data_IF_554297128398
#
_entry.id   IF_554297128398
#
_cell.length_a   1.000
_cell.length_b   1.000
_cell.length_c   1.000
_cell.angle_alpha   90.00
_cell.angle_beta   90.00
_cell.angle_gamma   90.00
#
_symmetry.space_group_name_H-M   'P 1'
#
loop_
_entity.id
_entity.type
_entity.pdbx_description
1 polymer ?
#
# COMPACT_ATOMS: atom_id res chain seq x y z
N UNK A 1 -2.51 11.32 12.34
CA UNK A 1 -2.20 10.00 12.86
C UNK A 1 -0.63 10.24 13.56
N UNK A 2 0.04 10.99 13.07
CA UNK A 2 0.95 11.44 13.74
C UNK A 2 1.18 12.27 15.00
N UNK A 3 -0.23 12.97 15.37
CA UNK A 3 -0.83 13.59 16.90
C UNK A 3 -1.79 13.29 17.57
N UNK A 4 -1.48 11.76 17.34
CA UNK A 4 -2.51 10.69 18.21
C UNK A 4 -2.57 11.01 19.25
N UNK A 5 -1.16 10.95 19.74
CA UNK A 5 -0.94 10.79 21.69
C UNK A 5 -0.80 9.02 21.94
N UNK A 6 -1.23 8.34 21.04
CA UNK A 6 -1.61 6.97 21.47
C UNK A 6 0.01 6.00 20.76
N UNK A 7 0.34 6.64 19.56
CA UNK A 7 1.24 5.77 18.80
C UNK A 7 2.27 6.51 18.55
N UNK A 8 2.94 5.81 17.77
CA UNK A 8 4.92 6.62 18.10
C UNK A 8 5.16 6.85 16.71
N UNK A 9 4.71 6.54 15.61
CA UNK A 9 4.74 7.00 14.21
C UNK A 9 3.48 5.95 13.60
N UNK A 10 3.05 6.58 12.42
CA UNK A 10 2.58 5.90 11.44
C UNK A 10 2.90 4.76 10.91
N UNK A 11 1.86 3.76 10.18
CA UNK A 11 2.19 2.45 9.98
C UNK A 11 2.89 2.54 8.91
N UNK A 12 3.91 1.62 8.50
CA UNK A 12 4.96 1.41 7.46
C UNK A 12 4.47 1.52 6.06
N UNK A 13 2.92 1.21 6.14
CA UNK A 13 1.94 1.13 4.58
C UNK A 13 1.07 2.11 4.65
N UNK A 14 1.11 2.88 4.06
CA UNK A 14 0.12 4.28 3.98
C UNK A 14 -0.44 4.77 2.23
N UNK A 15 -1.93 5.15 2.21
CA UNK A 15 -2.08 5.43 1.46
C UNK A 15 -2.75 4.71 -0.03
N UNK A 16 -2.41 4.71 -0.94
CA UNK A 16 -3.30 4.24 -2.43
C UNK A 16 -2.08 2.95 -2.43
N UNK A 17 -2.53 1.67 -2.91
CA UNK A 17 -1.64 0.56 -3.12
C UNK A 17 -2.52 0.55 -4.64
N UNK A 18 -2.05 0.49 -5.69
CA UNK A 18 -2.42 0.03 -7.25
C UNK A 18 -1.78 -0.81 -7.53
N UNK A 19 -0.67 -1.62 -7.00
CA UNK A 19 -0.19 -2.51 -7.12
C UNK A 19 -0.48 -3.88 -7.77
N UNK A 20 -1.81 -3.96 -7.16
CA UNK A 20 -2.98 -4.72 -7.46
C UNK A 20 -4.05 -4.73 -8.07
N UNK A 21 -5.09 -5.67 -8.33
CA UNK A 21 -5.91 -5.63 -9.60
C UNK A 21 -6.78 -4.92 -9.04
N UNK A 22 -7.05 -5.33 -7.52
CA UNK A 22 -8.24 -4.08 -6.84
C UNK A 22 -7.29 -3.09 -5.77
N UNK A 23 -7.53 -2.08 -6.39
CA UNK A 23 -6.48 -1.18 -5.27
C UNK A 23 -7.14 -1.02 -4.09
N UNK A 24 -5.71 -1.05 -2.65
CA UNK A 24 -6.13 -1.03 -1.48
C UNK A 24 -5.72 0.56 -0.57
N UNK A 25 -6.54 0.79 0.29
CA UNK A 25 -5.94 1.88 0.77
C UNK A 25 -5.95 1.70 2.16
N UNK A 26 -4.25 1.46 2.14
CA UNK A 26 -3.92 1.82 3.99
C UNK A 26 -4.10 2.76 4.62
N UNK A 27 -4.24 2.92 6.04
CA UNK A 27 -4.10 3.56 6.64
C UNK A 27 -3.81 2.70 8.42
N UNK A 28 -2.76 2.95 9.39
CA UNK A 28 -2.27 2.34 10.05
C UNK A 28 -1.39 3.34 11.73
N UNK A 29 -1.39 2.57 12.34
CA UNK A 29 -0.03 2.83 13.35
C UNK A 29 0.63 2.21 13.85
N UNK A 30 1.64 2.56 14.73
CA UNK A 30 2.91 1.28 14.94
C UNK A 30 3.19 1.67 16.40
N UNK A 31 3.24 1.31 17.49
CA UNK A 31 4.21 1.16 18.73
C UNK A 31 3.11 2.16 19.47
N UNK A 32 1.75 1.15 19.32
CA UNK A 32 0.43 1.69 20.16
C UNK A 32 0.46 0.23 20.88
N UNK A 33 -0.61 0.03 21.57
CA UNK A 33 -1.36 -0.68 22.10
C UNK A 33 -2.32 -1.40 21.70
N UNK A 34 -2.99 -3.10 21.99
CA UNK A 34 -4.40 -3.17 21.57
C UNK A 34 -5.65 -2.49 21.66
N UNK A 35 -5.69 -2.16 22.93
CA UNK A 35 -6.89 -1.47 23.62
C UNK A 35 -6.82 -0.13 22.94
N UNK A 36 -6.06 0.73 21.86
CA UNK A 36 -6.14 1.95 20.87
C UNK A 36 -6.97 1.38 19.76
N UNK A 37 -6.91 0.08 19.21
CA UNK A 37 -7.57 -0.18 18.33
C UNK A 37 -9.04 0.21 18.04
N UNK A 38 -9.96 0.15 18.85
CA UNK A 38 -11.65 1.01 18.70
C UNK A 38 -11.19 2.78 18.45
N UNK A 39 -10.50 3.37 19.30
CA UNK A 39 -9.87 4.65 18.99
C UNK A 39 -9.24 5.27 17.83
N UNK A 40 -8.55 4.21 17.75
CA UNK A 40 -7.77 4.52 16.38
C UNK A 40 -8.40 4.62 14.77
N UNK A 41 -9.63 3.57 15.10
CA UNK A 41 -10.23 3.48 14.01
C UNK A 41 -11.44 4.43 13.70
N UNK A 42 -11.94 5.10 15.22
CA UNK A 42 -12.91 5.72 15.30
C UNK A 42 -12.34 7.17 14.79
N UNK A 43 -11.11 7.71 15.15
CA UNK A 43 -10.10 8.67 14.91
C UNK A 43 -10.09 8.76 13.47
N UNK A 44 -9.77 7.56 12.63
CA UNK A 44 -9.58 7.55 11.24
C UNK A 44 -11.39 8.00 10.64
N UNK A 45 -12.03 7.54 11.16
CA UNK A 45 -13.38 7.69 9.79
C UNK A 45 -14.11 9.27 10.69
N UNK A 46 -13.56 9.68 11.92
CA UNK A 46 -13.83 11.39 11.88
C UNK A 46 -13.23 11.95 11.25
N UNK A 47 -11.96 11.95 10.85
CA UNK A 47 -11.24 12.67 10.19
C UNK A 47 -11.58 12.42 8.36
N UNK A 48 -12.04 11.53 7.82
CA UNK A 48 -12.37 10.96 6.73
C UNK A 48 -13.61 11.74 6.87
N UNK A 49 -14.72 11.49 7.44
CA UNK A 49 -16.21 12.41 7.50
C UNK A 49 -15.69 13.53 7.22
N UNK A 50 -14.72 14.62 8.19
CA UNK A 50 -14.70 16.02 8.71
C UNK A 50 -14.05 16.15 6.84
N UNK A 51 -13.44 16.09 6.24
CA UNK A 51 -12.68 15.90 4.97
C UNK A 51 -14.15 15.40 3.61
N UNK A 52 -14.85 14.65 3.80
CA UNK A 52 -16.09 14.29 3.10
C UNK A 52 -16.92 15.26 3.11
N UNK A 53 -17.33 16.31 4.43
CA UNK A 53 -18.41 17.18 4.52
C UNK A 53 -18.58 18.26 4.23
N UNK A 54 -17.38 18.69 3.18
CA UNK A 54 -16.77 20.13 2.25
C UNK A 54 -15.77 20.01 1.55
N UNK A 55 -15.96 20.52 0.79
CA UNK A 55 -14.69 20.75 -0.67
C UNK A 55 -13.79 21.33 -0.02
N UNK A 56 -12.76 20.26 -1.21
CA UNK A 56 -11.08 20.28 -0.34
C UNK A 56 -10.53 21.39 -1.13
N UNK A 57 -9.76 21.94 -0.36
CA UNK A 57 -9.15 23.58 -0.44
C UNK A 57 -8.26 23.21 -2.09
N UNK A 58 -8.77 24.08 -2.82
CA UNK A 58 -8.75 24.08 -4.02
C UNK A 58 -6.86 24.69 -4.57
N UNK A 59 -6.14 25.39 -3.30
CA UNK A 59 -5.02 25.39 -3.23
C UNK A 59 -4.13 24.16 -3.37
N UNK A 60 -4.55 23.23 -2.31
CA UNK A 60 -3.95 22.33 -2.10
C UNK A 60 -3.84 21.20 -3.13
N UNK A 61 -5.40 21.18 -3.82
CA UNK A 61 -5.25 20.43 -5.22
C UNK A 61 -4.47 20.71 -6.06
N UNK A 62 -4.25 21.91 -6.29
CA UNK A 62 -3.79 22.68 -7.60
C UNK A 62 -2.28 22.29 -7.36
N UNK A 63 -1.86 22.30 -6.07
CA UNK A 63 -0.43 21.95 -5.91
C UNK A 63 -0.05 20.73 -5.59
N UNK A 64 -0.91 19.75 -5.49
CA UNK A 64 -0.56 18.05 -5.92
C UNK A 64 -1.32 17.77 -7.06
N UNK A 65 -1.51 18.58 -7.61
CA UNK A 65 -1.58 18.36 -9.20
C UNK A 65 -0.43 18.74 -10.20
N UNK A 66 0.35 20.10 -9.54
CA UNK A 66 0.96 20.20 -9.79
C UNK A 66 2.45 19.54 -10.15
N UNK A 67 3.04 19.02 -8.66
CA UNK A 67 3.86 18.32 -8.41
C UNK A 67 3.56 16.58 -9.21
N UNK A 68 2.56 15.98 -9.35
CA UNK A 68 2.10 14.82 -10.17
C UNK A 68 2.61 15.46 -11.46
N UNK A 69 2.38 16.29 -11.94
CA UNK A 69 2.45 16.93 -13.57
C UNK A 69 3.95 16.89 -13.60
N UNK A 70 4.83 17.59 -12.96
CA UNK A 70 6.05 17.88 -12.26
C UNK A 70 6.79 16.60 -12.59
N UNK A 71 6.76 15.37 -11.85
CA UNK A 71 7.36 14.10 -11.25
C UNK A 71 7.26 13.30 -12.53
N UNK A 72 5.75 13.63 -13.47
CA UNK A 72 6.08 12.92 -14.57
C UNK A 72 6.44 12.88 -15.86
N UNK A 73 6.57 14.34 -15.89
CA UNK A 73 7.49 15.13 -16.80
C UNK A 73 8.89 15.20 -16.65
N UNK A 74 9.73 14.65 -15.27
CA UNK A 74 10.84 14.50 -15.53
C UNK A 74 11.59 13.26 -15.70
N UNK A 75 12.40 13.65 -16.43
CA UNK A 75 13.58 12.14 -17.17
C UNK A 75 14.75 12.42 -15.99
N UNK A 76 14.74 11.77 -15.03
CA UNK A 76 15.96 11.74 -14.28
C UNK A 76 16.26 10.05 -14.10
N UNK A 77 17.40 9.98 -13.95
CA UNK A 77 17.96 8.88 -13.92
C UNK A 77 18.17 8.32 -12.49
N UNK A 78 18.14 8.89 -11.22
CA UNK A 78 18.75 8.92 -10.14
C UNK A 78 18.14 7.06 -8.99
N UNK A 79 19.04 6.51 -9.47
CA UNK A 79 19.13 5.56 -8.36
C UNK A 79 18.62 4.42 -9.57
N UNK A 80 17.57 4.29 -10.71
CA UNK A 80 17.16 3.64 -12.01
C UNK A 80 17.15 4.22 -13.12
N UNK A 81 17.47 3.33 -14.12
CA UNK A 81 17.62 3.68 -15.47
C UNK A 81 16.00 4.31 -15.91
N UNK A 82 15.77 5.47 -16.78
CA UNK A 82 14.55 5.69 -17.21
C UNK A 82 13.94 4.90 -17.55
N UNK A 83 14.49 4.20 -18.73
CA UNK A 83 13.92 3.08 -19.62
C UNK A 83 13.23 2.15 -18.43
N UNK A 84 13.96 1.53 -17.47
CA UNK A 84 13.59 0.71 -16.67
C UNK A 84 12.53 1.21 -15.36
N UNK A 85 12.15 2.30 -15.53
CA UNK A 85 10.87 3.12 -14.60
C UNK A 85 9.81 2.89 -15.40
N UNK A 86 9.92 3.35 -17.05
CA UNK A 86 8.93 3.32 -17.35
C UNK A 86 7.85 1.72 -17.59
N UNK A 87 8.86 0.64 -17.73
CA UNK A 87 8.78 -0.59 -17.91
C UNK A 87 7.92 -0.70 -16.52
N UNK A 88 8.67 -0.69 -15.51
CA UNK A 88 7.67 -1.36 -13.69
C UNK A 88 6.32 -0.32 -14.00
N UNK A 89 6.94 1.09 -14.49
CA UNK A 89 5.26 1.91 -14.25
C UNK A 89 3.84 1.15 -14.86
N UNK A 90 4.24 0.96 -16.17
CA UNK A 90 3.48 0.28 -17.26
C UNK A 90 3.04 -1.17 -16.52
N UNK A 91 4.19 -1.87 -15.99
CA UNK A 91 4.06 -3.35 -15.18
C UNK A 91 2.29 -3.86 -14.91
N UNK A 92 1.91 -2.71 -13.67
CA UNK A 92 0.63 -2.87 -13.33
C UNK A 92 -0.09 -3.23 -14.30
N UNK A 93 -0.41 -2.27 -14.97
CA UNK A 93 -1.26 -2.46 -16.19
C UNK A 93 -1.38 -4.01 -17.11
N UNK A 94 -0.53 -4.18 -17.54
CA UNK A 94 0.50 -4.78 -18.33
C UNK A 94 -0.15 -6.60 -17.59
N UNK A 95 -0.14 -6.23 -16.43
CA UNK A 95 -0.39 -7.73 -15.89
C UNK A 95 -1.51 -7.88 -15.38
N UNK A 96 -2.61 -6.55 -15.32
CA UNK A 96 -3.80 -6.86 -15.08
C UNK A 96 -4.78 -6.93 -15.98
N UNK A 97 -4.28 -7.04 -17.49
CA UNK A 97 -4.85 -6.86 -18.90
C UNK A 97 -5.20 -5.74 -19.37
N UNK A 98 -5.05 -4.68 -18.79
CA UNK A 98 -5.22 -3.30 -19.36
C UNK A 98 -3.80 -2.69 -20.26
N UNK A 99 -4.05 -1.57 -21.08
CA UNK A 99 -3.00 -1.26 -21.81
C UNK A 99 -1.86 -0.60 -21.16
N UNK A 100 -0.66 -1.09 -21.11
CA UNK A 100 0.45 -0.25 -20.69
C UNK A 100 0.52 1.29 -20.93
N UNK A 101 0.32 1.66 -22.44
CA UNK A 101 0.36 2.21 -22.96
C UNK A 101 -0.12 4.03 -22.50
N UNK A 102 -1.30 3.84 -22.09
CA UNK A 102 -2.44 4.49 -21.46
C UNK A 102 -1.72 5.28 -20.23
N UNK A 103 -0.85 4.60 -19.24
CA UNK A 103 -0.36 5.27 -18.02
C UNK A 103 0.15 5.96 -18.30
N UNK A 104 1.02 5.92 -19.88
CA UNK A 104 1.85 7.25 -20.03
C UNK A 104 1.67 8.55 -20.49
N UNK A 105 -0.06 8.49 -20.67
CA UNK A 105 -0.94 8.92 -21.16
C UNK A 105 -1.05 10.15 -20.44
N UNK A 106 -0.10 11.17 -19.88
CA UNK A 106 -0.20 11.73 -18.34
C UNK A 106 -1.30 12.90 -18.56
N UNK A 107 -1.34 13.56 -19.79
CA UNK A 107 -1.87 14.99 -20.20
C UNK A 107 -3.57 14.62 -20.30
N UNK A 108 -3.76 13.41 -21.07
CA UNK A 108 -5.26 12.82 -20.80
C UNK A 108 -6.05 12.67 -19.76
N UNK A 109 -5.09 12.04 -18.66
CA UNK A 109 -5.30 12.13 -17.37
C UNK A 109 -5.68 12.91 -16.71
N UNK A 110 -4.66 13.83 -16.64
CA UNK A 110 -4.40 15.10 -15.80
C UNK A 110 -5.92 16.21 -16.28
N UNK A 111 -6.26 16.25 -17.62
CA UNK A 111 -7.29 17.05 -18.35
C UNK A 111 -8.61 16.71 -17.64
N UNK A 112 -8.68 14.52 -17.61
CA UNK A 112 -9.79 14.19 -17.19
C UNK A 112 -10.29 15.09 -15.77
N UNK A 113 -8.84 14.80 -15.22
CA UNK A 113 -8.97 15.10 -13.40
C UNK A 113 -9.50 16.92 -13.10
N UNK A 114 -8.79 17.03 -14.18
CA UNK A 114 -9.26 18.67 -14.00
C UNK A 114 -10.87 18.90 -14.06
N UNK A 115 -11.28 18.41 -15.14
CA UNK A 115 -12.73 18.60 -15.52
C UNK A 115 -13.30 17.99 -14.26
N UNK A 116 -13.64 16.64 -14.03
CA UNK A 116 -14.12 16.49 -12.64
C UNK A 116 -14.13 17.05 -11.37
N UNK A 117 -12.94 17.99 -11.67
CA UNK A 117 -12.80 18.75 -9.95
C UNK A 117 -13.64 20.50 -10.39
N UNK A 118 -14.28 20.59 -11.81
CA UNK A 118 -14.76 21.59 -11.43
C UNK A 118 -16.38 21.36 -10.60
N UNK A 119 -16.53 20.08 -10.30
CA UNK A 119 -17.46 19.49 -9.36
C UNK A 119 -16.50 19.99 -7.88
N UNK A 120 -16.86 21.34 -7.23
CA UNK A 120 -16.19 21.39 -5.81
C UNK A 120 -16.24 20.02 -4.76
N UNK A 121 -17.30 19.16 -4.83
CA UNK A 121 -17.90 18.32 -4.13
C UNK A 121 -16.92 16.92 -4.69
N UNK A 122 -16.69 16.68 -6.02
CA UNK A 122 -15.98 15.42 -6.10
C UNK A 122 -15.44 14.69 -5.75
N UNK A 123 -14.38 15.45 -5.23
CA UNK A 123 -12.89 14.82 -4.37
C UNK A 123 -13.49 14.39 -3.05
N UNK A 124 -14.58 14.99 -2.23
CA UNK A 124 -15.31 14.44 -1.07
C UNK A 124 -16.51 13.50 -1.31
N UNK A 125 -17.06 13.56 -2.26
CA UNK A 125 -17.87 12.06 -2.95
C UNK A 125 -17.17 11.30 -3.47
N UNK A 126 -15.25 11.12 -3.66
CA UNK A 126 -15.08 10.36 -3.80
C UNK A 126 -14.58 9.72 -2.13
N UNK A 127 -13.99 10.40 -1.26
CA UNK A 127 -13.72 9.65 0.02
C UNK A 127 -14.95 9.28 0.57
N UNK A 128 -16.06 9.90 0.13
CA UNK A 128 -17.68 8.77 0.92
C UNK A 128 -18.19 7.82 -0.03
N UNK A 129 -17.52 7.78 -1.47
CA UNK A 129 -18.05 6.45 -2.14
C UNK A 129 -17.08 5.34 -1.73
N UNK A 130 -15.56 5.51 -1.69
CA UNK A 130 -14.64 4.76 -1.59
C UNK A 130 -13.97 4.39 -0.37
N UNK A 131 -13.97 5.35 0.72
CA UNK A 131 -13.66 5.03 1.84
C UNK A 131 -14.84 4.76 2.89
N UNK A 132 -15.48 5.86 2.77
CA UNK A 132 -16.55 5.74 4.29
C UNK A 132 -17.81 4.82 3.92
N UNK A 133 -18.40 4.53 2.79
CA UNK A 133 -19.36 3.96 2.53
C UNK A 133 -18.84 2.60 2.04
N UNK A 134 -17.44 2.41 1.55
CA UNK A 134 -17.36 0.93 0.90
C UNK A 134 -17.45 -0.13 2.05
N UNK A 135 -17.82 -0.84 1.93
CA UNK A 135 -17.80 -2.49 3.23
C UNK A 135 -16.76 -3.03 2.96
N UNK A 136 -15.85 -3.09 1.97
CA UNK A 136 -14.79 -4.33 1.87
C UNK A 136 -13.40 -3.35 2.75
N UNK A 137 -13.32 -3.76 3.98
CA UNK A 137 -12.69 -3.05 4.84
C UNK A 137 -12.45 -4.44 5.95
N UNK A 138 -10.93 -4.35 6.29
CA UNK A 138 -10.21 -5.11 7.39
C UNK A 138 -9.27 -4.39 8.36
N UNK A 139 -10.07 -4.56 9.64
CA UNK A 139 -8.74 -3.96 10.32
C UNK A 139 -7.63 -5.51 10.98
N UNK A 140 -6.59 -5.20 11.19
CA UNK A 140 -6.06 -5.87 11.39
C UNK A 140 -4.77 -5.63 12.71
N UNK A 141 -4.55 -6.02 13.73
CA UNK A 141 -3.74 -5.42 15.12
C UNK A 141 -2.76 -6.54 15.35
N UNK A 142 -1.72 -6.30 14.32
CA UNK A 142 -0.04 -6.90 14.88
C UNK A 142 0.12 -7.03 16.78
N UNK A 143 0.26 -7.93 17.16
CA UNK A 143 0.89 -8.00 17.93
C UNK A 143 1.89 -9.02 18.43
N UNK A 144 3.04 -8.18 19.42
CA UNK A 144 4.66 -8.88 19.64
C UNK A 144 4.61 -9.98 20.34
N UNK A 145 5.15 -11.16 20.03
CA UNK A 145 5.10 -12.46 20.55
C UNK A 145 6.62 -12.65 20.82
N UNK A 146 7.49 -12.35 22.16
CA UNK A 146 8.68 -12.81 22.79
C UNK A 146 8.96 -14.02 22.08
N UNK A 147 7.84 -15.25 21.96
CA UNK A 147 8.53 -16.53 22.02
C UNK A 147 8.00 -17.32 20.59
N UNK A 148 7.70 -16.46 19.57
CA UNK A 148 7.31 -16.34 17.74
C UNK A 148 8.84 -17.50 17.38
N UNK A 149 9.60 -16.59 17.55
CA UNK A 149 10.54 -17.23 16.63
C UNK A 149 11.48 -18.34 17.37
N UNK A 150 11.18 -18.48 18.45
CA UNK A 150 11.58 -19.96 19.34
C UNK A 150 10.93 -20.93 18.62
N UNK A 151 9.12 -20.79 18.60
CA UNK A 151 8.67 -21.86 18.44
C UNK A 151 8.72 -22.24 17.10
N UNK A 152 8.80 -21.16 16.28
CA UNK A 152 8.85 -21.05 15.05
C UNK A 152 10.16 -22.00 14.29
N UNK A 153 11.60 -21.81 15.42
CA UNK A 153 12.73 -22.63 14.77
C UNK A 153 12.35 -23.98 15.23
N UNK A 154 12.27 -23.89 16.53
CA UNK A 154 11.36 -25.70 16.79
C UNK A 154 11.05 -26.41 16.13
N UNK A 155 9.99 -26.04 15.17
CA UNK A 155 8.63 -26.62 14.36
C UNK A 155 9.71 -26.65 13.23
N UNK A 156 10.56 -26.18 12.64
CA UNK A 156 11.10 -26.06 11.37
C UNK A 156 12.29 -26.97 11.59
N UNK A 157 13.16 -27.02 12.65
CA UNK A 157 13.86 -28.61 13.01
C UNK A 157 12.95 -29.62 13.29
N UNK A 158 12.14 -29.52 13.52
CA UNK A 158 11.46 -30.95 13.78
C UNK A 158 10.76 -31.45 12.34
N UNK A 159 10.87 -30.11 11.76
CA UNK A 159 10.08 -30.79 9.94
C UNK A 159 11.58 -31.17 9.12
N UNK A 160 12.45 -30.25 9.59
CA UNK A 160 13.98 -30.84 8.92
C UNK A 160 14.21 -32.09 9.26
N UNK A 161 14.16 -32.50 10.59
CA UNK A 161 14.74 -33.56 10.78
C UNK A 161 13.91 -34.84 10.85
N UNK A 162 12.05 -34.31 10.24
CA UNK A 162 11.53 -35.71 8.89
C UNK A 162 11.60 -35.94 8.42
N UNK A 163 11.87 -34.66 7.48
CA UNK A 163 12.33 -34.89 6.18
C UNK A 163 14.23 -35.99 6.13
N UNK A 164 14.95 -35.62 6.95
CA UNK A 164 16.10 -36.23 6.84
C UNK A 164 15.93 -37.43 7.13
N UNK A 165 15.19 -37.84 7.84
CA UNK A 165 14.71 -39.05 7.87
C UNK A 165 14.37 -40.31 7.35
N UNK A 166 13.77 -39.11 6.25
CA UNK A 166 13.00 -39.90 5.18
C UNK A 166 14.30 -40.02 3.84
N UNK A 167 15.16 -39.42 3.95
CA UNK A 167 16.06 -39.14 3.06
C UNK A 167 16.82 -40.33 2.94
N UNK A 168 17.43 -40.89 1.91
CA UNK A 168 18.03 -42.31 1.24
C UNK A 168 19.90 -41.38 1.70
N UNK A 169 20.79 -42.18 1.99
CA UNK A 169 21.97 -41.69 2.00
C UNK A 169 22.66 -41.48 0.63
N UNK A 170 22.00 -41.56 -0.57
CA UNK A 170 22.25 -41.23 -1.88
C UNK A 170 21.76 -39.91 -1.74
N UNK A 171 20.42 -39.73 -1.63
CA UNK A 171 20.07 -38.27 -1.73
C UNK A 171 20.36 -37.13 -0.46
N UNK A 172 20.76 -37.84 0.51
CA UNK A 172 21.73 -36.85 0.91
C UNK A 172 22.90 -36.49 0.42
N UNK A 173 24.12 -37.49 -0.40
CA UNK A 173 25.17 -37.29 -0.46
C UNK A 173 24.67 -35.99 -1.92
N UNK A 174 23.98 -36.18 -2.95
CA UNK A 174 23.36 -35.56 -4.00
C UNK A 174 22.99 -33.89 -3.62
N UNK A 175 22.53 -33.91 -2.35
CA UNK A 175 22.10 -32.84 -1.55
C UNK A 175 23.51 -31.74 -1.67
N UNK A 176 24.51 -32.65 -0.24
CA UNK A 176 25.70 -31.75 -0.18
C UNK A 176 26.58 -31.71 -1.04
N UNK A 177 26.58 -32.50 -2.75
CA UNK A 177 27.33 -32.18 -3.45
C UNK A 177 26.67 -30.92 -4.82
N UNK A 178 25.22 -30.53 -4.40
CA UNK A 178 24.49 -29.24 -5.00
C UNK A 178 25.05 -28.16 -4.08
N UNK A 179 25.47 -28.28 -3.31
CA UNK A 179 25.37 -26.88 -2.36
C UNK A 179 27.33 -26.65 -2.00
#
# INVERSE_FOLDING_TARGET
LETCGYAQSTGPIMGVDDSNYEMTFYCGVQGSNPEHTAEFKAGVFKILEDVASKPVDQNMVDAILHQIELHQREINGDGMPYGLSLILNGLGSAIHHSDPVTVWDVDSAIAAVKEELKDPMWLSNLIKTYLIDNPHRVQMTLVPDANKSAVEAAAEKARLAEIGAQLTDAEKAEIEAQT
#
